data_IF_438428070435
#
_entry.id   IF_438428070435
#
_cell.length_a   1.000
_cell.length_b   1.000
_cell.length_c   1.000
_cell.angle_alpha   90.00
_cell.angle_beta   90.00
_cell.angle_gamma   90.00
#
_symmetry.space_group_name_H-M   'P 1'
#
loop_
_entity.id
_entity.type
_entity.pdbx_description
1 polymer ?
#
# COMPACT_ATOMS: atom_id res chain seq x y z
N UNK A 1 -34.26 -9.04 24.17
CA UNK A 1 -34.49 -8.07 22.87
C UNK A 1 -32.77 -7.78 22.63
N UNK A 2 -32.05 -8.72 21.75
CA UNK A 2 -30.76 -8.78 21.41
C UNK A 2 -30.25 -8.41 20.20
N UNK A 3 -29.60 -6.95 20.02
CA UNK A 3 -28.90 -6.52 18.76
C UNK A 3 -27.94 -7.52 18.73
N UNK A 4 -28.08 -8.25 17.08
CA UNK A 4 -26.46 -8.39 16.70
C UNK A 4 -26.45 -7.37 16.57
N UNK A 5 -25.12 -6.91 16.67
CA UNK A 5 -24.32 -5.64 16.10
C UNK A 5 -23.48 -6.19 15.02
N UNK A 6 -24.05 -6.93 13.98
CA UNK A 6 -22.98 -6.92 12.46
C UNK A 6 -22.49 -5.75 12.80
N UNK A 7 -21.08 -5.85 13.05
CA UNK A 7 -20.02 -4.80 12.76
C UNK A 7 -19.67 -5.51 11.03
N UNK A 8 -19.77 -4.60 10.72
CA UNK A 8 -20.02 -4.83 8.35
C UNK A 8 -17.96 -4.74 9.13
N UNK A 9 -17.44 -5.38 8.67
CA UNK A 9 -15.80 -4.94 8.67
C UNK A 9 -15.33 -4.61 7.48
N UNK A 10 -14.78 -2.90 7.52
CA UNK A 10 -14.99 -2.43 6.02
C UNK A 10 -13.52 -2.40 5.49
N UNK A 11 -12.58 -3.47 6.01
CA UNK A 11 -11.32 -3.94 5.58
C UNK A 11 -11.15 -4.54 4.79
N UNK A 12 -11.12 -3.98 3.44
CA UNK A 12 -10.05 -4.63 2.93
C UNK A 12 -9.26 -5.85 2.48
N UNK A 13 -8.40 -5.68 3.46
CA UNK A 13 -6.76 -6.13 4.07
C UNK A 13 -5.93 -5.90 5.00
N UNK A 14 -4.88 -6.16 5.60
CA UNK A 14 -4.31 -5.96 6.53
C UNK A 14 -3.17 -6.61 6.66
N UNK A 15 -1.80 -6.42 6.01
CA UNK A 15 -1.04 -6.89 6.41
C UNK A 15 -0.03 -6.30 7.02
N UNK A 16 0.86 -6.80 8.67
CA UNK A 16 1.50 -6.45 9.50
C UNK A 16 2.75 -6.01 8.80
N UNK A 17 3.12 -7.07 7.99
CA UNK A 17 4.44 -6.92 7.18
C UNK A 17 5.66 -6.96 8.42
N UNK A 18 5.56 -7.68 9.58
CA UNK A 18 6.18 -8.00 10.26
C UNK A 18 6.62 -9.52 10.75
N UNK A 19 7.83 -10.02 9.03
CA UNK A 19 8.35 -11.32 9.51
C UNK A 19 7.50 -11.69 7.60
N UNK A 20 6.58 -11.85 7.61
CA UNK A 20 5.98 -12.43 6.22
C UNK A 20 5.05 -11.31 5.70
N UNK A 21 4.23 -11.67 4.58
CA UNK A 21 3.19 -10.88 4.34
C UNK A 21 1.59 -11.42 4.21
N UNK A 22 1.39 -12.11 5.22
CA UNK A 22 0.38 -12.72 5.90
C UNK A 22 -0.76 -11.61 5.74
N UNK A 23 -1.98 -11.35 4.97
CA UNK A 23 -3.13 -10.68 5.08
C UNK A 23 -3.77 -11.51 6.67
N UNK A 24 -3.95 -10.31 7.66
CA UNK A 24 -4.08 -10.56 9.43
C UNK A 24 -5.83 -10.04 8.97
N UNK A 25 -6.48 -9.62 7.48
CA UNK A 25 -7.60 -9.28 7.82
C UNK A 25 -8.82 -10.35 7.99
N UNK A 26 -8.90 -11.51 7.48
CA UNK A 26 -9.29 -12.74 7.49
C UNK A 26 -9.84 -12.93 5.75
N UNK A 27 -9.62 -11.85 4.81
CA UNK A 27 -9.69 -12.25 3.79
C UNK A 27 -9.12 -13.28 2.60
N UNK A 28 -7.94 -13.34 3.51
CA UNK A 28 -7.31 -14.50 2.16
C UNK A 28 -6.28 -13.74 1.72
N UNK A 29 -6.20 -12.15 1.32
CA UNK A 29 -5.80 -11.53 0.31
C UNK A 29 -4.04 -12.08 0.66
N UNK A 30 -3.33 -12.93 0.98
CA UNK A 30 -2.01 -13.15 1.56
C UNK A 30 -1.13 -12.43 0.24
N UNK A 31 -0.07 -11.72 0.38
CA UNK A 31 1.09 -11.11 -0.16
C UNK A 31 2.00 -12.32 -0.68
N UNK A 32 3.00 -12.14 -1.87
CA UNK A 32 4.29 -12.63 -2.07
C UNK A 32 5.59 -11.49 -2.21
N UNK A 33 6.16 -11.95 -1.37
CA UNK A 33 7.34 -11.10 -1.27
C UNK A 33 8.35 -11.53 -2.57
N UNK A 34 8.80 -10.39 -3.66
CA UNK A 34 9.34 -10.96 -4.61
C UNK A 34 10.72 -9.77 -4.77
N UNK A 35 11.57 -10.82 -5.03
CA UNK A 35 13.03 -10.32 -5.19
C UNK A 35 13.56 -10.26 -3.75
N UNK A 36 13.47 -11.20 -2.82
CA UNK A 36 13.59 -11.31 -1.83
C UNK A 36 13.72 -9.55 -0.55
N UNK A 37 13.08 -8.99 -0.42
CA UNK A 37 13.08 -8.36 0.47
C UNK A 37 13.73 -8.63 2.44
N UNK A 38 14.45 -8.20 2.32
CA UNK A 38 14.78 -7.88 3.90
C UNK A 38 13.86 -7.43 5.03
N UNK A 39 13.93 -7.96 6.71
CA UNK A 39 13.18 -7.55 7.88
C UNK A 39 14.09 -6.54 8.46
N UNK A 40 13.43 -5.43 8.83
CA UNK A 40 14.67 -4.59 9.79
C UNK A 40 13.43 -4.40 11.23
N UNK A 41 14.38 -3.99 12.74
CA UNK A 41 13.72 -3.49 13.42
C UNK A 41 13.42 -1.82 13.00
N UNK A 42 12.03 -1.10 13.66
CA UNK A 42 12.34 0.21 14.26
C UNK A 42 12.57 0.72 15.08
N UNK A 43 12.13 1.83 15.30
CA UNK A 43 13.09 2.77 16.89
C UNK A 43 12.40 1.69 17.96
N UNK A 44 11.07 1.40 17.81
CA UNK A 44 11.15 0.05 19.38
C UNK A 44 10.77 -0.57 19.35
N UNK A 45 11.78 -1.69 18.93
CA UNK A 45 12.24 -2.85 18.51
C UNK A 45 11.25 -3.73 17.68
N UNK A 46 10.20 -3.45 16.63
CA UNK A 46 9.25 -3.97 15.83
C UNK A 46 9.40 -4.23 14.39
N UNK A 47 9.05 -5.13 14.24
CA UNK A 47 9.57 -5.90 12.67
C UNK A 47 9.33 -5.40 11.84
N UNK A 48 9.89 -5.01 10.82
CA UNK A 48 9.65 -4.15 9.50
C UNK A 48 9.82 -5.01 8.49
N UNK A 49 9.31 -4.48 6.89
CA UNK A 49 9.32 -4.74 6.06
C UNK A 49 10.97 -3.72 5.61
N UNK A 50 11.86 -4.73 5.16
CA UNK A 50 12.77 -3.43 4.69
C UNK A 50 12.96 -3.49 2.97
N UNK A 51 13.58 -2.24 2.10
CA UNK A 51 12.86 -2.87 0.94
C UNK A 51 14.00 -2.11 0.15
N UNK A 52 14.50 -2.52 -0.65
CA UNK A 52 15.94 -1.81 -1.75
C UNK A 52 15.79 -0.73 -2.62
N UNK A 53 14.72 -0.27 -2.78
CA UNK A 53 14.00 0.81 -3.77
C UNK A 53 14.54 0.54 -5.10
N UNK A 54 14.60 -0.85 -5.19
CA UNK A 54 14.84 -1.33 -6.92
C UNK A 54 14.00 -1.84 -7.32
N UNK A 55 14.14 -3.38 -7.26
CA UNK A 55 12.78 -4.04 -7.52
C UNK A 55 12.42 -5.07 -6.25
N UNK A 56 12.12 -4.88 -5.02
CA UNK A 56 11.95 -5.71 -4.19
C UNK A 56 10.01 -4.71 -3.99
N UNK A 57 9.63 -6.07 -3.73
CA UNK A 57 8.50 -5.60 -3.64
C UNK A 57 7.62 -6.35 -2.59
N UNK A 58 5.93 -6.19 -1.94
CA UNK A 58 4.60 -7.11 -1.80
C UNK A 58 4.39 -7.03 -3.17
N UNK A 59 3.88 -8.02 -3.47
CA UNK A 59 2.92 -8.48 -4.41
C UNK A 59 1.07 -9.04 -4.03
N UNK A 60 0.53 -8.27 -4.04
CA UNK A 60 -1.22 -8.81 -3.21
C UNK A 60 -1.74 -9.15 -4.06
N UNK A 61 -1.63 -9.49 -5.49
CA UNK A 61 -2.48 -10.19 -6.64
C UNK A 61 -3.86 -9.13 -6.92
N UNK A 62 -4.54 -9.51 -7.60
CA UNK A 62 -5.59 -8.30 -7.47
C UNK A 62 -6.72 -8.44 -7.01
N UNK A 63 -6.35 -7.41 -5.98
CA UNK A 63 -7.54 -7.32 -4.99
C UNK A 63 -8.53 -6.57 -5.59
N UNK A 64 -9.98 -7.78 -5.98
CA UNK A 64 -10.73 -7.56 -7.04
C UNK A 64 -11.65 -6.37 -5.79
N UNK A 65 -11.70 -6.29 -4.47
CA UNK A 65 -12.75 -5.46 -3.76
C UNK A 65 -12.23 -4.05 -4.36
N UNK A 66 -11.23 -3.60 -4.76
CA UNK A 66 -11.05 -2.40 -5.04
C UNK A 66 -11.37 -2.08 -6.65
N UNK A 67 -11.83 -3.17 -7.49
CA UNK A 67 -12.38 -2.43 -8.85
C UNK A 67 -12.85 -1.55 -9.24
N UNK A 68 -13.93 -1.59 -7.83
CA UNK A 68 -15.48 -0.87 -8.11
C UNK A 68 -15.86 0.16 -7.17
N UNK A 69 -14.97 0.28 -6.13
CA UNK A 69 -15.64 1.56 -4.71
C UNK A 69 -15.76 2.71 -5.51
N UNK A 70 -16.82 2.56 -4.49
CA UNK A 70 -17.31 4.17 -4.18
C UNK A 70 -15.96 5.36 -3.48
N UNK A 71 -15.37 4.55 -2.40
CA UNK A 71 -14.92 5.31 -1.81
C UNK A 71 -13.74 3.97 -0.79
N UNK A 72 -12.50 4.12 -0.58
CA UNK A 72 -11.44 4.00 -0.12
C UNK A 72 -10.76 4.39 1.05
N UNK A 73 -10.24 3.62 2.00
CA UNK A 73 -8.96 4.26 2.85
C UNK A 73 -7.78 3.32 2.35
N UNK A 74 -6.31 3.82 2.11
CA UNK A 74 -5.33 3.25 2.47
C UNK A 74 -4.65 3.84 3.66
N UNK A 75 -3.95 3.21 4.07
CA UNK A 75 -3.38 3.41 5.26
C UNK A 75 -2.07 2.62 5.85
N UNK A 76 -1.08 3.47 5.79
CA UNK A 76 0.11 2.78 6.35
C UNK A 76 1.65 3.58 7.46
N UNK A 77 2.16 3.23 7.69
CA UNK A 77 3.75 3.88 8.46
C UNK A 77 4.29 3.40 6.95
N UNK A 78 5.39 4.14 7.05
CA UNK A 78 6.94 4.09 6.17
C UNK A 78 7.96 5.13 6.81
N UNK A 79 9.07 4.92 6.25
CA UNK A 79 10.15 5.49 5.85
C UNK A 79 11.30 5.08 5.48
N UNK A 80 11.63 6.35 4.36
CA UNK A 80 12.42 6.30 3.31
C UNK A 80 14.06 6.45 3.67
N UNK A 81 15.16 5.55 3.24
CA UNK A 81 16.15 5.74 3.66
C UNK A 81 16.80 6.58 2.93
N UNK A 82 16.34 7.25 1.70
CA UNK A 82 16.68 7.80 0.47
C UNK A 82 15.33 8.95 0.00
N UNK A 83 15.70 10.41 0.44
CA UNK A 83 14.79 11.42 0.44
C UNK A 83 15.36 12.06 -1.10
N UNK A 84 14.39 12.48 -2.29
CA UNK A 84 14.44 12.97 -3.53
C UNK A 84 14.74 12.17 -4.38
N UNK A 85 13.96 10.93 -4.30
CA UNK A 85 14.06 9.60 -5.27
C UNK A 85 12.60 9.47 -5.79
N UNK A 86 12.20 9.64 -7.18
CA UNK A 86 10.80 8.58 -7.57
C UNK A 86 11.02 7.02 -7.21
N UNK A 87 9.91 6.88 -5.97
CA UNK A 87 9.62 5.60 -6.08
C UNK A 87 8.55 4.98 -5.69
N UNK A 88 7.87 4.04 -6.19
CA UNK A 88 6.63 3.83 -5.95
C UNK A 88 6.04 3.19 -4.56
N UNK A 89 5.35 3.46 -3.77
CA UNK A 89 5.16 2.88 -2.09
C UNK A 89 3.81 2.08 -2.57
N UNK A 90 2.61 2.69 -3.07
CA UNK A 90 1.31 1.68 -3.22
C UNK A 90 1.47 2.04 -4.96
N UNK A 91 0.97 0.58 -5.77
CA UNK A 91 0.27 0.52 -6.90
C UNK A 91 -0.99 -0.23 -6.97
N UNK A 92 -2.10 0.05 -7.28
CA UNK A 92 -2.93 -0.83 -8.21
C UNK A 92 -3.37 -0.39 -9.66
N UNK A 93 -3.09 -1.19 -10.29
CA UNK A 93 -2.78 -0.69 -11.78
C UNK A 93 -3.70 -2.09 -12.58
N UNK A 94 -4.83 -1.32 -13.41
CA UNK A 94 -5.15 -1.88 -14.71
C UNK A 94 -4.39 -1.94 -16.33
N UNK A 95 -4.22 -0.19 -16.61
CA UNK A 95 -3.62 0.15 -17.64
C UNK A 95 -3.08 1.39 -17.33
N UNK A 96 -2.33 1.82 -18.46
CA UNK A 96 -2.00 3.41 -18.46
C UNK A 96 -2.67 4.74 -18.57
N UNK A 97 -4.35 4.47 -18.05
CA UNK A 97 -5.38 5.14 -17.92
C UNK A 97 -5.78 5.07 -16.36
N UNK A 98 -5.92 3.81 -15.77
CA UNK A 98 -6.94 2.98 -14.49
C UNK A 98 -5.96 2.71 -13.72
N UNK A 99 -5.65 3.60 -12.64
CA UNK A 99 -4.40 3.41 -11.76
C UNK A 99 -4.96 3.98 -10.02
N UNK A 100 -4.31 3.20 -9.09
CA UNK A 100 -4.51 3.84 -7.87
C UNK A 100 -3.49 3.54 -7.36
N UNK A 101 -2.48 4.63 -7.12
CA UNK A 101 -0.89 5.30 -7.12
C UNK A 101 -0.24 5.92 -6.12
N UNK A 102 0.47 5.77 -4.51
CA UNK A 102 0.89 6.55 -4.03
C UNK A 102 2.53 6.56 -4.70
N UNK A 103 3.16 7.97 -4.83
CA UNK A 103 4.69 7.58 -4.98
C UNK A 103 5.59 8.96 -4.66
N UNK A 104 6.72 9.13 -4.50
CA UNK A 104 7.40 10.16 -4.30
C UNK A 104 8.18 10.74 -5.48
N UNK A 105 8.64 11.78 -5.57
CA UNK A 105 8.91 12.43 -6.49
C UNK A 105 10.10 12.96 -6.39
N UNK A 106 10.83 13.03 -6.90
CA UNK A 106 12.58 13.28 -7.54
C UNK A 106 12.77 14.54 -7.44
N UNK A 107 12.20 15.19 -8.32
CA UNK A 107 12.56 16.79 -8.66
C UNK A 107 11.76 18.07 -7.34
N UNK A 108 10.66 17.49 -6.72
CA UNK A 108 10.50 17.96 -5.78
C UNK A 108 10.02 17.62 -4.84
N UNK A 109 10.35 16.43 -4.11
CA UNK A 109 10.55 16.25 -2.86
C UNK A 109 8.88 16.00 -2.23
N UNK A 110 8.01 15.61 -3.54
CA UNK A 110 6.61 15.86 -3.02
C UNK A 110 6.33 13.97 -2.97
N UNK A 111 5.23 13.82 -1.81
CA UNK A 111 4.83 12.48 -2.01
C UNK A 111 3.05 13.12 -2.44
N UNK A 112 3.07 11.65 -3.67
CA UNK A 112 1.45 12.51 -4.59
C UNK A 112 0.89 10.92 -4.24
N UNK A 113 -0.77 11.28 -4.62
CA UNK A 113 -1.44 10.37 -4.36
C UNK A 113 -2.38 10.28 -5.89
N UNK A 114 -2.20 9.47 -6.49
CA UNK A 114 -3.15 9.62 -8.08
C UNK A 114 -4.61 8.48 -8.19
N UNK A 115 -4.94 9.07 -8.51
CA UNK A 115 -6.13 8.10 -9.24
C UNK A 115 -6.37 8.53 -10.73
N UNK A 116 -6.06 6.93 -11.29
CA UNK A 116 -6.87 7.21 -12.57
C UNK A 116 -7.61 6.36 -13.09
N UNK A 117 -9.12 6.79 -13.52
CA UNK A 117 -10.10 6.46 -14.31
C UNK A 117 -10.37 6.69 -15.43
N UNK A 118 -9.48 6.90 -16.82
CA UNK A 118 -9.84 7.62 -17.96
C UNK A 118 -9.47 9.33 -17.74
N UNK A 119 -9.05 9.56 -17.08
CA UNK A 119 -9.01 11.05 -16.23
C UNK A 119 -8.01 10.92 -15.22
N UNK A 120 -7.51 12.48 -14.51
CA UNK A 120 -6.66 12.06 -13.14
C UNK A 120 -6.96 12.72 -12.45
N UNK A 121 -6.86 12.47 -10.87
CA UNK A 121 -7.15 13.09 -9.87
C UNK A 121 -6.23 13.04 -9.26
N UNK A 122 -5.21 14.57 -8.43
CA UNK A 122 -4.33 14.04 -7.82
C UNK A 122 -4.31 14.97 -6.99
N UNK A 123 -3.83 14.18 -5.50
CA UNK A 123 -3.45 15.18 -4.09
C UNK A 123 -1.40 15.37 -4.41
N UNK A 124 -0.99 16.41 -3.55
CA UNK A 124 0.24 16.45 -3.69
C UNK A 124 0.31 16.83 -1.91
N UNK A 125 1.30 15.81 -1.40
CA UNK A 125 1.72 16.28 0.05
C UNK A 125 3.38 16.84 0.08
N UNK A 126 3.64 18.25 0.98
CA UNK A 126 5.23 17.79 1.60
C UNK A 126 5.27 16.69 2.71
N UNK A 127 6.28 16.00 2.45
CA UNK A 127 6.51 14.61 3.39
C UNK A 127 8.14 14.88 4.05
#
# INVERSE_FOLDING_TARGET
>A
MSWRNKSVKHRAGYWPLAGDAVDSSGYGNHGTLVNAPTWAENEWGRQCIELDGNNQHVNLGDLTYLNSVSAFTIAFWMNQDVLDIADTIFRKYLDGNNNIIIFTVDTDGTLRVEIENGGVARGIFDY
#
